data_IF_564624127215
#
_entry.id   IF_564624127215
#
_cell.length_a   1.000
_cell.length_b   1.000
_cell.length_c   1.000
_cell.angle_alpha   90.00
_cell.angle_beta   90.00
_cell.angle_gamma   90.00
#
_symmetry.space_group_name_H-M   'P 1'
#
loop_
_entity.id
_entity.type
_entity.pdbx_description
1 polymer ?
#
# COMPACT_ATOMS: atom_id res chain seq x y z
N UNK A 1 32.41 8.05 -44.16
CA UNK A 1 31.21 6.82 -42.94
C UNK A 1 29.69 7.70 -43.62
N UNK A 2 29.12 6.70 -43.75
CA UNK A 2 27.09 7.51 -43.75
C UNK A 2 26.51 6.03 -42.34
N UNK A 3 25.77 7.56 -41.92
CA UNK A 3 25.07 7.38 -40.93
C UNK A 3 23.92 7.07 -40.99
N UNK A 4 23.40 6.25 -40.84
CA UNK A 4 21.56 6.00 -40.73
C UNK A 4 20.82 6.03 -39.69
N UNK A 5 20.05 7.02 -39.00
CA UNK A 5 19.43 7.19 -38.02
C UNK A 5 17.67 6.47 -38.59
N UNK A 6 17.45 5.52 -37.91
CA UNK A 6 15.36 5.31 -37.97
C UNK A 6 14.90 6.81 -37.31
N UNK A 7 13.78 6.46 -38.77
CA UNK A 7 12.91 7.53 -38.22
C UNK A 7 11.88 6.52 -37.20
N UNK A 8 11.51 7.46 -36.33
CA UNK A 8 9.99 7.08 -35.77
C UNK A 8 9.11 6.16 -36.45
N UNK A 9 8.72 5.95 -37.07
CA UNK A 9 8.10 5.25 -37.76
C UNK A 9 8.96 4.06 -38.28
N UNK A 10 9.74 3.83 -38.43
CA UNK A 10 10.77 2.76 -38.92
C UNK A 10 10.78 1.71 -37.48
N UNK A 11 10.80 2.66 -36.67
CA UNK A 11 10.78 2.23 -34.97
C UNK A 11 9.40 1.31 -35.19
N UNK A 12 8.57 2.54 -34.92
CA UNK A 12 7.16 1.70 -34.80
C UNK A 12 6.84 0.32 -35.67
N UNK A 13 7.05 0.11 -36.73
CA UNK A 13 6.72 -0.53 -37.49
C UNK A 13 7.12 -2.11 -37.29
N UNK A 14 8.54 -1.97 -36.82
CA UNK A 14 9.33 -3.30 -36.08
C UNK A 14 10.02 -3.55 -37.77
N UNK A 15 9.70 -3.26 -38.77
CA UNK A 15 9.91 -3.87 -40.01
C UNK A 15 11.27 -3.51 -40.14
N UNK A 16 12.12 -5.06 -40.91
CA UNK A 16 13.46 -4.50 -41.53
C UNK A 16 13.50 -3.72 -42.48
N UNK A 17 14.69 -3.05 -42.39
CA UNK A 17 15.02 -1.57 -43.15
C UNK A 17 16.50 -2.17 -44.12
N UNK A 18 16.13 -2.16 -45.39
CA UNK A 18 17.38 -2.67 -45.92
C UNK A 18 17.80 -1.03 -46.44
N UNK A 19 19.39 -1.05 -46.16
CA UNK A 19 19.99 -0.29 -46.37
C UNK A 19 21.08 -0.87 -47.36
N UNK A 20 21.12 0.12 -48.91
CA UNK A 20 21.59 -0.20 -50.03
C UNK A 20 22.94 0.57 -50.39
N UNK A 21 24.11 0.35 -50.59
CA UNK A 21 25.86 1.20 -50.91
C UNK A 21 25.21 0.96 -52.27
N UNK A 22 25.32 2.05 -53.02
CA UNK A 22 25.84 2.40 -54.54
C UNK A 22 26.73 3.12 -55.05
N UNK A 23 28.02 2.50 -55.89
CA UNK A 23 28.94 3.01 -56.33
C UNK A 23 29.22 2.79 -57.91
N UNK A 24 29.18 3.98 -58.40
CA UNK A 24 29.20 4.37 -60.00
C UNK A 24 30.31 4.71 -60.07
N UNK A 25 31.47 3.79 -61.29
CA UNK A 25 32.47 3.92 -61.91
C UNK A 25 32.84 5.18 -62.27
N UNK A 26 34.31 5.82 -62.64
CA UNK A 26 34.23 6.87 -62.91
C UNK A 26 34.89 6.45 -64.30
N UNK A 27 35.29 7.50 -65.06
CA UNK A 27 35.84 7.68 -67.03
C UNK A 27 34.94 6.41 -67.54
N UNK A 28 35.75 5.65 -68.99
CA UNK A 28 35.15 5.00 -69.64
C UNK A 28 34.53 3.63 -69.26
N UNK A 29 34.44 3.79 -68.04
CA UNK A 29 33.88 2.38 -67.26
C UNK A 29 33.33 2.68 -66.54
N UNK A 30 32.04 2.83 -66.85
CA UNK A 30 30.35 3.88 -66.20
C UNK A 30 29.68 2.10 -65.58
N UNK A 31 30.45 1.46 -65.08
CA UNK A 31 29.61 0.20 -64.60
C UNK A 31 29.33 0.77 -62.76
N UNK A 32 27.97 0.37 -62.75
CA UNK A 32 27.06 0.72 -61.56
C UNK A 32 27.63 -0.36 -60.65
N UNK A 33 27.52 -0.93 -59.36
CA UNK A 33 27.81 -1.75 -58.29
C UNK A 33 26.86 -1.52 -57.01
N UNK A 34 26.25 -2.36 -56.80
CA UNK A 34 25.40 -2.02 -55.09
C UNK A 34 25.63 -3.21 -54.36
N UNK A 35 25.57 -3.12 -53.03
CA UNK A 35 25.64 -3.64 -52.36
C UNK A 35 24.55 -3.28 -51.40
N UNK A 36 23.70 -4.61 -50.31
CA UNK A 36 22.91 -3.98 -49.24
C UNK A 36 23.04 -4.89 -47.90
N UNK A 37 22.11 -4.41 -47.33
CA UNK A 37 22.20 -4.78 -46.08
C UNK A 37 21.07 -4.89 -45.31
N UNK A 38 20.65 -5.74 -44.23
CA UNK A 38 19.03 -5.80 -44.06
C UNK A 38 19.48 -5.08 -41.77
N UNK A 39 18.88 -3.77 -42.30
CA UNK A 39 18.55 -3.67 -40.73
C UNK A 39 17.47 -4.06 -40.08
N UNK A 40 17.59 -4.62 -38.95
CA UNK A 40 16.18 -5.08 -38.07
C UNK A 40 16.16 -4.08 -36.87
N UNK A 41 15.42 -3.26 -36.83
CA UNK A 41 15.01 -3.17 -35.48
C UNK A 41 14.26 -2.85 -34.44
N UNK A 42 15.44 -3.46 -33.25
CA UNK A 42 14.10 -3.50 -32.05
C UNK A 42 13.18 -2.62 -31.07
N UNK A 43 12.35 -2.66 -30.56
CA UNK A 43 11.59 -1.86 -30.14
C UNK A 43 12.30 -1.62 -29.34
N UNK A 44 12.62 -0.65 -27.81
CA UNK A 44 12.77 -0.48 -26.21
C UNK A 44 12.16 -1.11 -25.51
N UNK A 45 12.81 -1.77 -24.36
CA UNK A 45 12.03 -2.38 -23.35
C UNK A 45 11.04 -1.18 -22.67
N UNK A 46 10.08 -1.59 -22.33
CA UNK A 46 9.35 -0.48 -21.67
C UNK A 46 8.80 -1.48 -20.03
N UNK A 47 9.00 -0.74 -19.14
CA UNK A 47 8.39 -1.28 -17.62
C UNK A 47 7.79 0.02 -16.72
N UNK A 48 6.50 -0.58 -16.56
CA UNK A 48 5.72 0.08 -15.23
C UNK A 48 5.23 -0.83 -14.35
N UNK A 49 5.31 -0.68 -13.43
CA UNK A 49 4.62 -1.89 -12.08
C UNK A 49 3.90 -1.50 -11.25
N UNK A 50 3.58 0.07 -11.66
CA UNK A 50 2.11 0.75 -10.83
C UNK A 50 2.89 1.83 -9.81
N UNK A 51 1.74 2.64 -9.41
CA UNK A 51 2.02 3.33 -8.00
C UNK A 51 2.37 2.87 -6.65
N UNK A 52 2.65 3.57 -5.77
CA UNK A 52 3.01 3.37 -4.01
C UNK A 52 1.47 3.01 -3.43
N UNK A 53 1.89 1.77 -2.74
CA UNK A 53 0.77 0.82 -2.39
C UNK A 53 0.76 1.19 -1.09
N UNK A 54 -0.73 1.02 -0.26
CA UNK A 54 -0.79 1.00 1.08
C UNK A 54 -1.13 -0.57 1.31
N UNK A 55 -1.30 -1.20 2.22
CA UNK A 55 -1.19 -2.69 2.71
C UNK A 55 -1.54 -2.40 4.23
N UNK A 56 -2.89 -3.19 4.68
CA UNK A 56 -2.89 -3.72 6.07
C UNK A 56 -2.07 -4.61 6.57
N UNK A 57 -1.15 -4.92 7.70
CA UNK A 57 0.10 -5.67 8.48
C UNK A 57 -0.51 -6.91 8.05
N UNK A 58 -1.91 -7.71 8.19
CA UNK A 58 -2.57 -8.90 8.08
C UNK A 58 -3.18 -9.06 6.81
N UNK A 59 -2.43 -8.53 5.92
CA UNK A 59 -2.60 -9.07 4.28
C UNK A 59 -1.64 -9.01 3.29
N UNK A 60 -1.55 -9.75 2.44
CA UNK A 60 -0.18 -9.74 1.42
C UNK A 60 -0.28 -9.02 0.35
N UNK A 61 0.83 -7.99 0.20
CA UNK A 61 1.00 -7.98 -1.20
C UNK A 61 0.70 -8.47 -2.50
N UNK A 62 -0.50 -8.48 -3.40
CA UNK A 62 -0.34 -9.65 -4.55
C UNK A 62 -0.28 -8.50 -5.49
N UNK A 63 0.71 -8.86 -6.16
CA UNK A 63 0.71 -8.32 -7.69
C UNK A 63 0.68 -8.71 -8.78
N UNK A 64 0.02 -9.24 -10.18
CA UNK A 64 -0.50 -9.15 -11.12
C UNK A 64 -0.46 -8.23 -12.46
N UNK A 65 -0.50 -8.51 -13.15
CA UNK A 65 -0.93 -8.16 -14.30
C UNK A 65 -1.87 -7.03 -14.49
N UNK A 66 -3.13 -7.41 -14.00
CA UNK A 66 -4.40 -6.41 -14.33
C UNK A 66 -4.13 -5.61 -13.65
N UNK A 67 -2.93 -5.32 -12.57
CA UNK A 67 -3.22 -3.73 -11.37
C UNK A 67 -2.28 -3.12 -12.00
N UNK A 68 -2.09 -2.38 -13.21
CA UNK A 68 -1.40 -1.06 -13.80
C UNK A 68 0.17 -1.99 -13.95
N UNK A 69 0.47 -3.08 -14.16
CA UNK A 69 1.49 -3.56 -14.23
C UNK A 69 1.59 -3.72 -16.13
N UNK A 70 2.88 -3.44 -16.57
CA UNK A 70 2.81 -2.94 -18.24
C UNK A 70 4.56 -3.37 -18.99
N UNK A 71 4.74 -4.30 -19.16
CA UNK A 71 6.04 -4.82 -19.02
C UNK A 71 6.31 -5.51 -20.94
N UNK A 72 6.84 -5.10 -21.80
CA UNK A 72 7.08 -5.33 -22.66
C UNK A 72 8.59 -5.11 -23.67
N UNK A 73 8.73 -6.01 -24.19
CA UNK A 73 10.27 -6.42 -25.00
C UNK A 73 11.54 -6.46 -24.25
N UNK A 74 10.46 -7.30 -23.18
CA UNK A 74 11.67 -8.24 -21.92
C UNK A 74 11.92 -9.47 -22.57
N UNK A 75 12.87 -9.97 -21.80
CA UNK A 75 12.98 -12.09 -21.46
C UNK A 75 12.24 -12.08 -20.63
N UNK A 76 11.21 -12.90 -20.51
CA UNK A 76 10.37 -13.02 -19.64
C UNK A 76 10.72 -13.87 -18.42
N UNK A 77 11.80 -14.99 -18.67
CA UNK A 77 12.67 -15.58 -17.67
C UNK A 77 13.65 -14.77 -17.13
N UNK A 78 13.73 -13.17 -17.18
CA UNK A 78 15.03 -12.81 -16.58
C UNK A 78 14.08 -11.49 -15.79
N UNK A 79 12.67 -11.90 -14.82
CA UNK A 79 12.39 -11.29 -13.83
C UNK A 79 12.97 -11.44 -12.71
N UNK A 80 12.99 -10.33 -12.03
CA UNK A 80 13.78 -10.31 -10.61
C UNK A 80 13.50 -9.56 -9.75
N UNK A 81 12.25 -9.67 -8.82
CA UNK A 81 11.61 -8.92 -7.60
C UNK A 81 12.55 -8.64 -6.42
N UNK A 82 12.81 -7.52 -6.11
CA UNK A 82 13.43 -7.05 -4.92
C UNK A 82 12.92 -5.63 -4.49
N UNK A 83 13.13 -6.40 -2.92
CA UNK A 83 12.80 -5.21 -1.85
C UNK A 83 14.39 -4.28 -0.78
N UNK A 84 13.85 -3.52 -0.50
CA UNK A 84 14.22 -2.79 0.65
C UNK A 84 14.16 -3.62 2.17
N UNK A 85 13.25 -4.24 1.98
CA UNK A 85 12.64 -4.92 3.50
C UNK A 85 13.01 -5.92 3.50
N UNK A 86 12.44 -7.02 4.25
CA UNK A 86 13.28 -8.64 4.54
C UNK A 86 11.80 -9.35 4.29
N UNK A 87 10.97 -8.56 3.75
CA UNK A 87 9.65 -9.90 2.99
C UNK A 87 10.70 -10.85 1.67
N UNK A 88 9.23 -11.45 1.67
CA UNK A 88 9.98 -12.43 0.48
C UNK A 88 8.60 -12.77 -0.68
N UNK A 89 9.22 -12.88 -1.96
CA UNK A 89 8.25 -13.02 -2.96
C UNK A 89 7.84 -13.90 -3.40
N UNK A 90 6.99 -14.25 -4.09
CA UNK A 90 6.27 -15.88 -3.81
C UNK A 90 5.60 -15.58 -5.22
N UNK A 91 6.18 -16.42 -6.59
CA UNK A 91 7.01 -17.06 -6.66
C UNK A 91 7.95 -15.82 -7.37
N UNK A 92 9.60 -16.23 -7.02
CA UNK A 92 10.37 -14.75 -6.79
C UNK A 92 10.53 -14.60 -7.94
N UNK A 93 10.48 -15.32 -9.42
CA UNK A 93 10.86 -15.29 -10.86
C UNK A 93 10.29 -15.15 -11.68
N UNK A 94 8.46 -14.67 -11.23
CA UNK A 94 7.49 -14.13 -12.13
C UNK A 94 6.91 -12.92 -12.56
N UNK A 95 6.31 -12.67 -13.07
CA UNK A 95 5.80 -11.13 -13.23
C UNK A 95 4.93 -11.12 -12.34
N UNK A 96 3.92 -11.79 -11.93
CA UNK A 96 3.05 -11.96 -11.50
C UNK A 96 3.38 -13.05 -10.36
N UNK A 97 3.46 -12.04 -9.28
CA UNK A 97 4.10 -12.57 -7.48
C UNK A 97 3.21 -11.79 -6.49
N UNK A 98 3.24 -12.65 -5.36
CA UNK A 98 3.08 -12.20 -3.82
C UNK A 98 4.10 -11.78 -3.29
N UNK A 99 4.49 -11.05 -2.42
CA UNK A 99 4.94 -9.73 -1.27
C UNK A 99 4.83 -10.19 -0.13
N UNK A 100 5.46 -11.04 0.73
CA UNK A 100 4.73 -11.62 1.94
C UNK A 100 5.97 -10.64 2.92
N UNK A 101 5.51 -9.36 3.91
CA UNK A 101 5.76 -8.68 4.34
C UNK A 101 6.37 -9.63 5.88
N UNK A 102 7.53 -9.58 6.23
CA UNK A 102 7.90 -9.72 7.70
C UNK A 102 7.80 -9.04 8.61
N UNK A 103 7.05 -9.32 10.42
CA UNK A 103 7.07 -8.55 11.11
C UNK A 103 8.40 -7.98 11.70
N UNK A 104 9.41 -7.85 10.82
CA UNK A 104 10.43 -6.67 10.86
C UNK A 104 10.08 -5.33 9.93
N UNK A 105 9.86 -5.66 8.89
CA UNK A 105 8.97 -4.39 8.26
C UNK A 105 8.27 -3.60 8.65
N UNK A 106 7.03 -4.83 8.97
CA UNK A 106 6.33 -4.06 10.14
C UNK A 106 6.47 -3.20 11.44
N UNK A 107 7.43 -3.49 12.06
CA UNK A 107 7.93 -3.28 12.79
C UNK A 107 8.87 -1.90 12.86
N UNK A 108 9.62 -2.00 11.66
CA UNK A 108 10.08 -0.64 11.26
C UNK A 108 9.89 0.53 10.78
N UNK A 109 7.78 0.29 10.21
CA UNK A 109 7.39 1.08 10.14
C UNK A 109 7.59 2.44 9.03
N UNK A 110 8.60 1.87 8.47
CA UNK A 110 8.81 3.17 7.48
C UNK A 110 8.71 2.28 5.65
N UNK A 111 8.24 3.11 4.78
CA UNK A 111 8.03 2.60 3.15
C UNK A 111 8.91 1.70 2.72
N UNK A 112 8.60 0.44 2.26
CA UNK A 112 9.39 -0.60 1.43
C UNK A 112 9.34 -0.47 0.07
N UNK A 113 10.29 -0.20 -0.33
CA UNK A 113 10.90 -0.19 -1.83
C UNK A 113 10.93 -1.28 -2.87
N UNK A 114 10.04 -1.91 -3.37
CA UNK A 114 9.67 -2.64 -4.10
C UNK A 114 9.99 -2.55 -5.58
N UNK A 115 11.02 -3.51 -6.23
CA UNK A 115 11.25 -3.36 -7.43
C UNK A 115 11.78 -4.44 -8.25
N UNK A 116 10.98 -4.78 -9.60
CA UNK A 116 11.07 -5.47 -10.79
C UNK A 116 12.59 -4.69 -11.35
N UNK A 117 13.00 -5.57 -12.15
CA UNK A 117 14.04 -5.76 -12.71
C UNK A 117 14.32 -6.74 -13.99
N UNK A 118 14.43 -6.74 -15.18
CA UNK A 118 14.08 -7.40 -16.29
C UNK A 118 15.35 -7.44 -17.49
N UNK A 119 15.58 -8.52 -18.12
CA UNK A 119 16.59 -8.43 -19.12
C UNK A 119 16.02 -8.01 -20.21
N UNK A 120 16.24 -7.33 -21.15
CA UNK A 120 16.03 -6.61 -22.68
C UNK A 120 15.58 -7.66 -23.28
N UNK A 121 15.06 -8.04 -24.64
CA UNK A 121 15.60 -9.19 -25.90
C UNK A 121 16.54 -8.39 -26.66
N UNK A 122 17.22 -9.09 -27.10
CA UNK A 122 18.21 -8.70 -27.88
C UNK A 122 17.42 -8.11 -29.42
N UNK A 123 18.47 -7.15 -29.67
CA UNK A 123 19.88 -6.62 -29.31
C UNK A 123 20.11 -5.89 -27.94
N UNK A 124 18.98 -5.61 -27.90
CA UNK A 124 19.14 -4.49 -26.42
C UNK A 124 20.01 -5.14 -25.15
N UNK A 125 20.68 -4.22 -24.69
CA UNK A 125 21.78 -5.19 -23.84
C UNK A 125 21.45 -4.41 -21.92
N UNK A 126 20.72 -3.61 -21.99
CA UNK A 126 20.94 -2.83 -20.97
C UNK A 126 19.35 -2.94 -19.74
N UNK A 127 19.73 -3.90 -18.94
CA UNK A 127 18.77 -3.85 -18.29
C UNK A 127 18.06 -2.83 -17.73
N UNK A 128 16.48 -3.12 -17.62
CA UNK A 128 15.20 -2.15 -17.50
C UNK A 128 14.67 -2.63 -15.84
N UNK A 129 14.41 -1.51 -14.86
CA UNK A 129 13.70 -2.22 -13.81
C UNK A 129 12.54 -0.53 -13.70
N UNK A 130 11.83 -0.83 -12.48
CA UNK A 130 10.89 -0.14 -12.02
C UNK A 130 10.74 -0.43 -10.53
N UNK A 131 10.10 0.74 -9.89
CA UNK A 131 9.64 0.42 -8.44
C UNK A 131 8.65 1.18 -8.00
N UNK A 132 7.81 0.73 -7.03
CA UNK A 132 6.89 1.69 -6.30
C UNK A 132 7.09 1.54 -4.95
N UNK A 133 6.66 2.21 -3.72
CA UNK A 133 6.41 1.98 -2.50
C UNK A 133 5.90 1.57 -1.62
N UNK A 134 5.88 0.45 -0.98
CA UNK A 134 4.90 0.02 -0.59
C UNK A 134 4.84 0.29 1.72
N UNK A 135 3.85 0.98 1.78
CA UNK A 135 3.16 1.24 2.97
C UNK A 135 2.49 0.06 3.76
N UNK A 136 3.01 -0.09 4.96
CA UNK A 136 2.63 -1.15 6.17
C UNK A 136 1.69 -0.53 6.73
N UNK A 137 0.02 -0.21 7.17
CA UNK A 137 -0.58 0.25 8.04
C UNK A 137 -1.09 -0.94 8.87
N UNK A 138 -0.70 -0.68 10.61
CA UNK A 138 -0.98 -1.31 11.87
C UNK A 138 -2.66 -1.11 11.53
N UNK A 139 -3.47 -2.23 12.44
CA UNK A 139 -4.40 -2.07 12.93
C UNK A 139 -4.47 -1.04 13.87
N UNK A 140 -5.98 -0.84 14.20
CA UNK A 140 -6.33 0.04 15.29
C UNK A 140 -5.77 -0.75 16.66
N UNK A 141 -5.53 -0.32 17.82
CA UNK A 141 -5.68 -0.71 19.01
C UNK A 141 -6.59 0.12 20.09
N UNK A 142 -7.07 -0.52 20.49
CA UNK A 142 -8.44 0.37 21.91
C UNK A 142 -8.21 -0.03 23.44
N UNK A 143 -8.15 0.45 24.27
CA UNK A 143 -8.22 0.27 25.51
C UNK A 143 -8.67 0.67 26.74
N UNK A 144 -9.88 0.95 27.39
CA UNK A 144 -10.16 1.51 28.26
C UNK A 144 -9.30 1.67 29.07
N UNK A 145 -8.53 0.95 30.24
CA UNK A 145 -7.68 0.75 31.47
C UNK A 145 -8.56 -0.59 32.02
N UNK A 146 -9.35 0.25 32.98
CA UNK A 146 -9.90 -0.84 33.81
C UNK A 146 -11.07 -1.17 33.10
N UNK A 147 -11.32 -2.29 32.89
CA UNK A 147 -12.91 -2.77 32.44
C UNK A 147 -14.41 -2.65 33.20
N UNK A 148 -14.02 -2.82 34.13
CA UNK A 148 -14.69 -2.55 35.45
C UNK A 148 -14.49 -1.27 36.33
N UNK A 149 -15.46 -0.16 36.54
CA UNK A 149 -15.25 0.85 37.60
C UNK A 149 -15.95 1.13 38.28
N UNK A 150 -16.26 1.40 38.94
CA UNK A 150 -17.28 2.60 40.23
C UNK A 150 -16.87 3.70 39.76
N UNK A 151 -18.01 4.25 39.78
CA UNK A 151 -18.38 5.84 40.09
C UNK A 151 -19.09 6.63 40.81
N UNK A 152 -19.38 7.57 41.24
CA UNK A 152 -20.11 8.54 41.67
C UNK A 152 -21.45 8.76 40.73
N UNK A 153 -22.90 9.53 40.98
CA UNK A 153 -23.34 10.05 40.15
C UNK A 153 -23.28 11.06 39.59
N UNK A 154 -21.68 11.66 40.08
CA UNK A 154 -21.64 13.21 39.63
C UNK A 154 -21.37 13.12 38.02
N UNK A 155 -20.94 11.69 37.61
CA UNK A 155 -19.79 11.55 36.32
C UNK A 155 -18.62 10.81 36.65
N UNK A 156 -17.79 10.65 35.78
CA UNK A 156 -16.64 10.23 35.21
C UNK A 156 -15.75 10.83 34.40
N UNK A 157 -14.38 11.36 34.05
CA UNK A 157 -13.74 11.17 32.89
C UNK A 157 -12.77 10.18 33.03
N UNK A 158 -12.44 9.52 31.60
CA UNK A 158 -11.96 8.23 31.46
C UNK A 158 -10.27 9.22 31.10
N UNK A 159 -9.59 8.63 31.68
CA UNK A 159 -8.21 9.64 32.23
C UNK A 159 -6.78 8.35 31.27
N UNK A 160 -7.51 7.02 31.27
CA UNK A 160 -7.31 5.79 31.28
C UNK A 160 -6.82 4.98 29.66
N UNK A 161 -7.97 5.57 28.91
CA UNK A 161 -8.03 5.25 27.51
C UNK A 161 -7.36 5.55 26.62
N UNK A 162 -6.96 4.58 25.85
CA UNK A 162 -5.41 5.26 25.14
C UNK A 162 -6.22 4.28 23.78
N UNK A 163 -5.79 4.98 22.60
CA UNK A 163 -5.93 4.15 21.02
C UNK A 163 -4.55 4.41 19.99
N UNK A 164 -4.49 3.56 19.45
CA UNK A 164 -3.54 3.31 18.53
C UNK A 164 -3.52 3.09 16.84
N UNK A 165 -2.78 3.71 16.07
CA UNK A 165 -3.05 3.40 14.82
C UNK A 165 -4.45 3.61 14.02
N UNK A 166 -5.52 4.50 14.64
CA UNK A 166 -6.75 5.27 14.41
C UNK A 166 -6.98 6.32 13.52
N UNK A 167 -7.85 6.30 12.82
CA UNK A 167 -8.45 6.85 11.72
C UNK A 167 -9.18 8.03 12.34
N UNK A 168 -10.13 7.83 13.96
CA UNK A 168 -11.19 7.90 14.71
C UNK A 168 -11.57 6.86 15.53
N UNK A 169 -11.73 8.07 16.22
CA UNK A 169 -12.14 7.22 17.87
C UNK A 169 -13.81 7.73 18.74
N UNK A 170 -14.39 6.64 19.01
CA UNK A 170 -15.67 6.91 19.58
C UNK A 170 -16.30 6.21 20.87
N UNK A 171 -16.64 6.87 21.67
CA UNK A 171 -17.52 6.56 23.11
C UNK A 171 -18.51 6.18 23.00
N UNK A 172 -19.36 5.13 22.69
CA UNK A 172 -21.02 5.05 22.94
C UNK A 172 -21.38 4.58 23.72
N UNK A 173 -22.90 4.78 24.17
CA UNK A 173 -23.26 4.32 25.14
C UNK A 173 -23.80 2.57 24.41
N UNK A 174 -23.72 1.33 25.56
CA UNK A 174 -24.35 0.61 25.13
C UNK A 174 -25.36 0.14 25.28
N UNK A 175 -25.47 0.31 26.45
CA UNK A 175 -27.32 0.15 27.65
C UNK A 175 -27.78 1.50 28.11
N UNK A 176 -27.19 2.56 28.32
CA UNK A 176 -27.10 3.56 29.61
C UNK A 176 -27.90 4.99 28.12
N UNK A 177 -27.89 5.54 29.03
CA UNK A 177 -29.17 6.83 28.31
C UNK A 177 -28.36 8.22 28.93
N UNK A 178 -27.32 8.17 29.82
CA UNK A 178 -26.21 9.39 30.08
C UNK A 178 -25.54 10.38 28.75
N UNK A 179 -24.64 11.09 29.08
CA UNK A 179 -24.63 11.86 27.93
C UNK A 179 -22.67 11.62 27.99
N UNK A 180 -22.07 11.21 26.75
CA UNK A 180 -21.00 11.21 26.74
C UNK A 180 -20.47 12.56 26.12
N UNK A 181 -19.60 13.25 26.95
CA UNK A 181 -19.01 14.73 26.80
C UNK A 181 -17.75 14.28 26.12
N UNK A 182 -17.31 15.02 24.86
CA UNK A 182 -16.52 14.76 24.12
C UNK A 182 -15.89 13.27 23.47
N UNK A 183 -17.12 12.75 23.19
CA UNK A 183 -17.33 11.16 22.80
C UNK A 183 -16.11 10.96 21.92
N UNK A 184 -15.52 11.63 21.20
CA UNK A 184 -14.46 11.77 20.38
C UNK A 184 -12.99 11.73 20.95
N UNK A 185 -12.87 11.84 22.19
CA UNK A 185 -11.51 12.13 22.75
C UNK A 185 -11.20 11.04 23.42
N UNK A 186 -9.85 10.20 23.75
CA UNK A 186 -9.62 9.20 25.18
C UNK A 186 -10.40 9.82 26.43
N UNK A 187 -9.75 11.10 26.48
CA UNK A 187 -10.11 11.61 27.95
C UNK A 187 -11.68 11.85 27.92
N UNK A 188 -12.61 11.35 27.37
CA UNK A 188 -14.52 11.51 27.55
C UNK A 188 -14.69 11.82 28.41
N UNK A 189 -15.75 12.30 28.91
CA UNK A 189 -16.75 12.79 30.63
C UNK A 189 -17.93 12.08 30.47
N UNK A 190 -18.47 11.06 30.89
CA UNK A 190 -19.72 10.38 30.88
C UNK A 190 -20.62 10.94 31.97
N UNK A 191 -21.64 11.40 32.25
CA UNK A 191 -22.43 12.04 33.02
C UNK A 191 -23.47 11.09 32.78
N UNK A 192 -24.05 10.40 34.27
CA UNK A 192 -25.37 9.07 34.18
C UNK A 192 -26.25 9.63 34.09
N UNK A 193 -27.29 9.84 33.41
CA UNK A 193 -28.80 9.80 33.80
C UNK A 193 -29.73 9.63 35.09
N UNK A 194 -30.48 10.24 35.23
CA UNK A 194 -31.78 9.70 36.71
C UNK A 194 -32.03 8.02 35.99
N UNK A 195 -32.11 7.44 34.89
CA UNK A 195 -32.00 5.93 34.60
C UNK A 195 -31.16 5.05 34.75
N UNK A 196 -29.88 6.03 34.14
CA UNK A 196 -28.62 5.15 34.58
C UNK A 196 -28.40 4.82 36.20
N UNK A 197 -28.80 5.95 36.52
CA UNK A 197 -28.12 6.00 38.51
C UNK A 197 -29.50 5.15 39.14
N UNK A 198 -30.51 4.84 39.01
CA UNK A 198 -31.24 3.70 38.66
C UNK A 198 -31.15 2.52 38.37
N UNK A 199 -30.60 2.21 37.62
CA UNK A 199 -30.22 1.41 37.01
C UNK A 199 -28.75 0.52 37.71
N UNK A 200 -28.12 1.38 38.13
CA UNK A 200 -26.92 1.18 38.79
C UNK A 200 -25.91 0.53 38.39
N UNK A 201 -25.91 0.22 37.24
CA UNK A 201 -25.00 -0.03 36.67
C UNK A 201 -25.41 0.50 34.43
N UNK A 202 -24.43 0.41 34.10
CA UNK A 202 -24.28 0.83 32.72
C UNK A 202 -22.78 0.16 31.75
N UNK A 203 -23.65 0.22 30.75
CA UNK A 203 -21.55 -0.40 29.57
C UNK A 203 -22.18 0.94 28.72
N UNK A 204 -20.60 1.10 28.49
CA UNK A 204 -20.07 1.85 27.61
C UNK A 204 -19.00 1.69 26.19
N UNK A 205 -19.05 1.58 25.24
CA UNK A 205 -18.45 1.18 24.28
C UNK A 205 -17.04 2.15 24.04
N UNK A 206 -15.34 2.01 23.72
CA UNK A 206 -14.49 2.65 22.78
C UNK A 206 -13.92 1.65 21.98
N UNK A 207 -14.65 2.94 20.82
CA UNK A 207 -14.25 1.98 19.51
C UNK A 207 -12.98 3.07 19.20
N UNK A 208 -11.84 2.64 17.83
CA UNK A 208 -10.97 2.99 17.33
C UNK A 208 -10.89 2.49 16.00
N UNK A 209 -11.63 3.28 14.98
CA UNK A 209 -11.53 2.86 13.28
C UNK A 209 -10.43 2.97 12.46
N UNK A 210 -10.40 2.26 12.10
CA UNK A 210 -8.71 1.69 11.52
C UNK A 210 -8.75 2.78 10.14
N UNK A 211 -7.23 2.93 9.79
CA UNK A 211 -6.13 3.63 8.74
C UNK A 211 -6.83 2.85 7.63
N UNK A 212 -7.50 3.46 6.45
CA UNK A 212 -7.07 2.52 5.19
C UNK A 212 -5.86 2.47 4.83
N UNK A 213 -5.64 1.13 4.31
CA UNK A 213 -6.68 0.45 4.14
C UNK A 213 -6.83 -1.00 4.82
N UNK A 214 -6.89 -0.68 6.12
CA UNK A 214 -7.11 -1.49 7.77
C UNK A 214 -8.78 -1.39 7.39
N UNK A 215 -9.15 -2.82 7.77
CA UNK A 215 -10.60 -2.28 8.07
C UNK A 215 -11.29 -3.08 9.04
N UNK A 216 -10.46 -3.53 9.97
CA UNK A 216 -10.30 -3.88 11.53
C UNK A 216 -10.93 -2.77 12.26
N UNK A 217 -12.39 -2.99 12.87
CA UNK A 217 -12.19 -1.98 14.04
C UNK A 217 -12.02 -2.36 15.54
N UNK A 218 -11.04 -1.69 15.87
CA UNK A 218 -11.02 -2.38 17.74
C UNK A 218 -11.60 -1.60 18.37
N UNK A 219 -12.29 -2.62 19.20
CA UNK A 219 -13.08 -1.90 20.42
C UNK A 219 -13.16 -2.87 22.04
N UNK A 220 -13.61 -1.88 23.13
CA UNK A 220 -13.22 -2.24 23.96
C UNK A 220 -13.92 -2.06 25.03
N UNK A 221 -15.12 -2.71 25.85
CA UNK A 221 -16.33 -2.20 27.15
C UNK A 221 -16.25 -1.96 28.40
N UNK A 222 -16.27 -0.71 28.93
CA UNK A 222 -16.06 -0.64 29.97
C UNK A 222 -17.53 -0.52 30.83
N UNK A 223 -17.65 -1.36 31.80
CA UNK A 223 -18.99 -1.56 32.83
C UNK A 223 -18.65 -0.78 34.06
N UNK A 224 -19.67 0.15 34.31
CA UNK A 224 -19.78 1.23 35.23
C UNK A 224 -20.81 0.85 36.31
N UNK A 225 -20.32 1.05 37.43
CA UNK A 225 -20.95 0.63 38.75
C UNK A 225 -21.75 2.29 39.29
N UNK A 226 -22.95 2.75 39.12
CA UNK A 226 -23.23 3.76 40.02
C UNK A 226 -23.49 4.00 41.14
N UNK A 227 -23.09 4.51 41.99
CA UNK A 227 -23.21 4.85 43.31
C UNK A 227 -23.93 5.87 43.55
N UNK A 228 -25.11 6.01 44.15
CA UNK A 228 -25.95 7.50 44.30
C UNK A 228 -25.15 7.92 45.61
N UNK A 229 -25.21 9.39 45.39
CA UNK A 229 -24.66 9.85 46.32
C UNK A 229 -25.30 10.07 47.83
N UNK A 230 -24.71 10.30 48.97
CA UNK A 230 -25.52 10.15 50.38
C UNK A 230 -26.39 11.32 50.73
N UNK A 231 -27.36 11.48 50.41
CA UNK A 231 -28.24 12.59 50.67
C UNK A 231 -28.58 12.89 52.35
N UNK A 232 -28.42 13.77 52.79
CA UNK A 232 -28.09 14.01 54.26
C UNK A 232 -29.67 15.13 54.32
N UNK A 233 -30.69 13.98 54.94
CA UNK A 233 -31.71 14.88 55.39
C UNK A 233 -31.67 15.40 56.93
N UNK A 234 -31.95 16.98 56.57
CA UNK A 234 -31.69 17.75 57.83
C UNK A 234 -33.29 17.65 58.60
#
# INVERSE_FOLDING_TARGET
>A
NATYTPSAQDIALGSPVQLTVTAVGIGPCQVTESDSMTLTLAPSPEMEIGNDRFLCENTDLTINLTAGVDVSHVDTNSYQWTSSGTGTFLPENALATVYQHSPQDLAAGIPIQITLTAQPLEPCATPISDSFMLTLVENPTATVGPTTISICDTGHTFNQAVATNYQSIQWTNVNGTGVIQNSTSENATYIPSQVDISAGTVTLQFTANPINPCGTIAEEDVVITIQPSSEVYA
#
